data_IF_760763078831
#
_entry.id   IF_760763078831
#
_cell.length_a   1.000
_cell.length_b   1.000
_cell.length_c   1.000
_cell.angle_alpha   90.00
_cell.angle_beta   90.00
_cell.angle_gamma   90.00
#
_symmetry.space_group_name_H-M   'P 1'
#
loop_
_entity.id
_entity.type
_entity.pdbx_description
1 polymer ?
#
# COMPACT_ATOMS: atom_id res chain seq x y z
N UNK A 1 -23.58 -0.74 -6.67
CA UNK A 1 -23.22 -2.28 -6.21
C UNK A 1 -22.42 -3.27 -6.98
N UNK A 2 -21.19 -3.30 -6.88
CA UNK A 2 -20.54 -4.21 -7.09
C UNK A 2 -20.39 -5.07 -6.46
N UNK A 3 -20.85 -6.26 -7.20
CA UNK A 3 -20.80 -7.83 -6.25
C UNK A 3 -19.45 -8.77 -7.10
N UNK A 4 -18.82 -8.47 -5.97
CA UNK A 4 -17.08 -9.10 -6.37
C UNK A 4 -17.11 -10.36 -6.17
N UNK A 5 -17.64 -11.69 -6.83
CA UNK A 5 -17.39 -13.08 -6.57
C UNK A 5 -15.84 -13.11 -6.76
N UNK A 6 -15.07 -14.03 -6.02
CA UNK A 6 -13.80 -14.37 -6.79
C UNK A 6 -12.65 -15.33 -6.08
N UNK A 7 -13.63 -16.38 -5.02
CA UNK A 7 -12.69 -17.79 -4.93
C UNK A 7 -13.84 -18.97 -4.68
N UNK A 8 -13.05 -19.88 -5.08
CA UNK A 8 -12.82 -21.28 -5.02
C UNK A 8 -12.08 -22.34 -4.09
N UNK A 9 -12.74 -23.12 -3.13
CA UNK A 9 -12.17 -23.78 -2.30
C UNK A 9 -11.89 -25.24 -3.00
N UNK A 10 -10.42 -25.41 -2.94
CA UNK A 10 -10.48 -26.49 -3.18
C UNK A 10 -10.00 -27.55 -2.16
N UNK A 11 -10.38 -28.55 -1.86
CA UNK A 11 -9.90 -29.57 -1.26
C UNK A 11 -8.88 -29.92 0.11
N UNK A 12 -9.24 -30.42 1.32
CA UNK A 12 -8.66 -31.04 2.57
C UNK A 12 -7.01 -30.36 3.06
N UNK A 13 -7.04 -29.10 2.10
CA UNK A 13 -6.27 -28.27 2.89
C UNK A 13 -6.55 -26.79 3.03
N UNK A 14 -6.64 -25.59 3.90
CA UNK A 14 -7.53 -24.89 3.86
C UNK A 14 -6.65 -23.55 3.20
N UNK A 15 -6.23 -23.60 1.97
CA UNK A 15 -5.82 -22.39 0.89
C UNK A 15 -6.87 -21.76 -0.27
N UNK A 16 -6.77 -20.76 0.09
CA UNK A 16 -7.61 -19.83 -0.91
C UNK A 16 -7.15 -19.24 -1.67
N UNK A 17 -7.71 -19.52 -3.11
CA UNK A 17 -6.96 -18.97 -4.51
C UNK A 17 -7.71 -17.65 -5.00
N UNK A 18 -6.53 -16.42 -4.82
CA UNK A 18 -6.46 -15.23 -5.46
C UNK A 18 -7.20 -15.40 -7.06
N UNK A 19 -8.27 -14.98 -7.06
CA UNK A 19 -8.56 -14.85 -9.15
C UNK A 19 -8.26 -13.45 -9.09
N UNK A 20 -7.26 -13.56 -10.50
CA UNK A 20 -6.57 -12.70 -10.89
C UNK A 20 -4.97 -12.11 -10.45
N UNK A 21 -4.73 -11.16 -11.20
CA UNK A 21 -3.46 -10.64 -11.02
C UNK A 21 -3.40 -9.57 -10.29
N UNK A 22 -2.65 -10.01 -9.18
CA UNK A 22 -2.00 -9.05 -8.01
C UNK A 22 -0.38 -8.90 -7.95
N UNK A 23 -0.09 -7.66 -7.52
CA UNK A 23 1.08 -7.30 -7.77
C UNK A 23 2.32 -7.17 -6.45
N UNK A 24 1.05 -7.06 -5.53
CA UNK A 24 1.46 -7.15 -3.99
C UNK A 24 0.36 -7.02 -2.78
N UNK A 25 0.88 -7.92 -2.04
CA UNK A 25 0.23 -8.16 -0.66
C UNK A 25 0.30 -7.74 0.52
N UNK A 26 -0.17 -7.30 1.71
CA UNK A 26 -0.19 -6.90 2.92
C UNK A 26 -0.96 -7.53 3.60
N UNK A 27 -0.46 -8.07 4.86
CA UNK A 27 -1.24 -8.84 6.15
C UNK A 27 -1.56 -7.59 7.28
N UNK A 28 -3.07 -7.59 7.78
CA UNK A 28 -2.72 -6.25 8.52
C UNK A 28 -4.22 -6.18 9.63
N UNK A 29 -4.26 -5.89 11.10
CA UNK A 29 -5.54 -5.72 11.04
C UNK A 29 -6.02 -4.42 11.49
N UNK A 30 -7.13 -4.01 10.36
CA UNK A 30 -7.62 -2.79 9.89
C UNK A 30 -8.64 -2.29 11.04
N UNK A 31 -8.95 -3.70 11.76
CA UNK A 31 -10.96 -3.16 12.32
C UNK A 31 -10.80 -2.74 13.44
N UNK A 32 -9.57 -3.49 14.00
CA UNK A 32 -9.32 -3.22 15.42
C UNK A 32 -10.43 -4.41 16.27
N UNK A 33 -10.78 -5.72 15.45
CA UNK A 33 -11.40 -7.07 15.48
C UNK A 33 -10.45 -7.62 15.56
N UNK A 34 -8.90 -7.64 16.10
CA UNK A 34 -8.17 -8.80 16.29
C UNK A 34 -7.84 -9.46 15.23
N UNK A 35 -8.44 -9.65 14.16
CA UNK A 35 -8.64 -10.08 13.11
C UNK A 35 -7.10 -10.08 11.88
N UNK A 36 -6.49 -10.71 11.03
CA UNK A 36 -6.24 -10.24 10.04
C UNK A 36 -6.74 -10.19 9.00
N UNK A 37 -6.79 -8.64 8.37
CA UNK A 37 -7.17 -8.00 7.05
C UNK A 37 -6.13 -8.62 6.04
N UNK A 38 -6.42 -9.08 4.35
CA UNK A 38 -5.97 -9.04 3.50
C UNK A 38 -5.75 -8.08 3.13
N UNK A 39 -4.60 -7.02 2.37
CA UNK A 39 -4.67 -5.70 1.39
C UNK A 39 -3.79 -6.16 0.24
N UNK A 40 -4.70 -6.00 -0.98
CA UNK A 40 -4.52 -6.11 -2.22
C UNK A 40 -4.18 -5.10 -3.48
N UNK A 41 -2.94 -5.29 -4.01
CA UNK A 41 -2.70 -4.32 -4.76
C UNK A 41 -2.43 -4.65 -6.11
N UNK A 42 -3.40 -4.13 -6.76
CA UNK A 42 -3.27 -4.18 -8.76
C UNK A 42 -2.82 -2.86 -9.02
N UNK A 43 -2.52 -2.83 -10.31
CA UNK A 43 -2.22 -1.54 -11.28
C UNK A 43 -3.12 -0.65 -11.26
N UNK A 44 -4.52 -0.69 -10.95
CA UNK A 44 -5.43 0.35 -10.67
C UNK A 44 -5.77 0.77 -9.03
N UNK A 45 -5.32 0.23 -8.35
CA UNK A 45 -5.39 0.26 -7.07
C UNK A 45 -5.09 -0.85 -5.62
N UNK A 46 -5.83 -0.40 -4.97
CA UNK A 46 -5.56 -1.64 -3.71
C UNK A 46 -7.05 -1.51 -3.19
N UNK A 47 -7.01 -2.96 -2.73
CA UNK A 47 -7.78 -3.71 -2.33
C UNK A 47 -8.04 -4.08 -1.56
N UNK A 48 -9.15 -3.89 -0.17
CA UNK A 48 -9.34 -4.39 0.82
C UNK A 48 -10.28 -5.62 0.95
N UNK A 49 -9.89 -6.71 1.58
CA UNK A 49 -10.33 -8.34 1.80
C UNK A 49 -9.91 -8.35 3.30
N UNK A 50 -10.93 -8.86 3.99
CA UNK A 50 -11.16 -8.88 5.09
C UNK A 50 -11.05 -10.63 5.22
N UNK A 51 -10.24 -11.14 6.92
CA UNK A 51 -10.46 -12.60 7.01
C UNK A 51 -10.95 -13.36 7.72
N UNK A 52 -11.97 -13.88 7.87
CA UNK A 52 -13.12 -14.40 8.49
C UNK A 52 -13.28 -15.84 7.98
N UNK A 53 -12.38 -16.59 7.15
CA UNK A 53 -12.13 -17.65 6.66
C UNK A 53 -12.95 -17.68 5.35
N UNK A 54 -12.83 -16.61 4.88
CA UNK A 54 -13.53 -15.71 3.59
C UNK A 54 -13.03 -14.74 3.16
N UNK A 55 -12.28 -14.42 1.84
CA UNK A 55 -11.63 -13.37 0.98
C UNK A 55 -12.83 -12.82 0.66
N UNK A 56 -13.60 -11.51 1.29
CA UNK A 56 -13.94 -10.07 0.25
C UNK A 56 -14.27 -9.13 0.54
N UNK A 57 -14.01 -8.73 -0.81
CA UNK A 57 -13.56 -7.39 -1.03
C UNK A 57 -14.44 -6.45 -0.48
N UNK A 58 -13.97 -5.60 0.95
CA UNK A 58 -15.17 -4.89 1.44
C UNK A 58 -15.04 -3.03 0.99
N UNK A 59 -14.05 -3.29 0.41
CA UNK A 59 -13.80 -1.61 -0.30
C UNK A 59 -12.11 -1.60 -0.87
N UNK A 60 -12.19 -0.61 -2.02
CA UNK A 60 -10.99 -0.15 -2.63
C UNK A 60 -10.48 1.44 -2.73
N UNK A 61 -9.01 1.66 -2.80
CA UNK A 61 -8.95 3.02 -3.01
C UNK A 61 -8.42 2.63 -4.36
N UNK A 62 -8.91 3.40 -5.65
CA UNK A 62 -8.55 3.93 -7.11
C UNK A 62 -7.31 4.72 -7.18
N UNK A 63 -5.75 3.86 -7.73
CA UNK A 63 -5.17 5.33 -8.38
C UNK A 63 -5.70 6.27 -9.30
N UNK A 64 -4.97 7.74 -9.34
CA UNK A 64 -5.67 7.93 -10.41
C UNK A 64 -4.70 7.95 -11.30
N UNK A 65 -5.15 7.83 -12.71
CA UNK A 65 -4.31 7.44 -14.04
C UNK A 65 -3.78 6.00 -14.33
N UNK A 66 -4.21 5.97 -15.78
CA UNK A 66 -3.76 4.87 -16.82
C UNK A 66 -2.33 4.24 -16.54
N UNK A 67 -1.56 5.15 -16.18
CA UNK A 67 -0.10 4.82 -16.21
C UNK A 67 0.84 5.03 -15.41
N UNK A 68 0.56 3.92 -14.27
CA UNK A 68 0.69 4.12 -12.89
C UNK A 68 1.25 2.31 -12.81
N UNK A 69 2.58 2.21 -12.52
CA UNK A 69 2.61 0.88 -12.12
C UNK A 69 3.30 1.03 -10.55
N UNK A 70 2.97 -0.01 -9.78
CA UNK A 70 2.62 0.09 -8.82
C UNK A 70 3.89 -0.87 -7.90
N UNK A 71 4.84 -0.53 -7.18
CA UNK A 71 6.27 -0.95 -7.18
C UNK A 71 6.13 -1.52 -5.51
N UNK A 72 5.44 -0.83 -4.51
CA UNK A 72 5.86 -0.95 -3.15
C UNK A 72 4.66 -0.86 -2.26
N UNK A 73 3.94 -1.98 -1.60
CA UNK A 73 3.05 -1.51 -0.63
C UNK A 73 3.54 -2.46 0.43
N UNK A 74 3.35 -1.24 1.80
CA UNK A 74 3.79 -1.59 3.02
C UNK A 74 3.19 -1.03 4.15
N UNK A 75 2.67 -1.93 5.18
CA UNK A 75 1.28 -1.25 6.26
C UNK A 75 2.15 -1.32 7.53
N UNK A 76 1.71 -0.53 8.74
CA UNK A 76 1.97 -0.25 9.83
C UNK A 76 0.91 0.22 10.83
N UNK A 77 0.53 0.24 11.90
CA UNK A 77 0.28 1.59 13.03
C UNK A 77 1.02 2.56 12.68
N UNK A 78 0.05 3.64 12.49
CA UNK A 78 0.19 5.21 11.91
C UNK A 78 0.73 5.70 13.49
N UNK A 79 -0.66 5.80 14.67
CA UNK A 79 -1.06 6.58 15.39
C UNK A 79 -1.53 6.37 16.87
N UNK A 80 -1.42 4.28 16.70
CA UNK A 80 -1.76 3.98 18.14
C UNK A 80 -3.31 4.04 18.77
N UNK A 81 -3.73 4.76 17.53
CA UNK A 81 -5.45 4.69 17.29
C UNK A 81 -6.22 3.56 17.06
N UNK A 82 -5.62 2.76 16.93
CA UNK A 82 -6.09 1.58 16.43
C UNK A 82 -6.03 1.02 14.85
N UNK A 83 -5.61 2.35 14.07
CA UNK A 83 -5.64 2.27 12.63
C UNK A 83 -4.59 1.68 11.59
N UNK A 84 -4.44 1.09 10.72
CA UNK A 84 -3.06 1.06 9.95
C UNK A 84 -3.11 1.97 8.75
N UNK A 85 -2.09 2.63 9.11
CA UNK A 85 -1.28 3.05 7.53
C UNK A 85 -0.82 2.18 6.51
N UNK A 86 -1.14 2.54 5.25
CA UNK A 86 -0.30 1.68 4.33
C UNK A 86 0.19 2.86 3.53
N UNK A 87 1.99 2.54 2.90
CA UNK A 87 2.49 3.42 2.52
C UNK A 87 2.69 2.71 1.26
N UNK A 88 2.49 3.51 -0.10
CA UNK A 88 2.39 3.25 -1.47
C UNK A 88 3.29 3.97 -2.48
N UNK A 89 4.28 3.11 -2.89
CA UNK A 89 5.10 3.60 -3.86
C UNK A 89 4.62 2.99 -5.37
N UNK A 90 4.40 4.17 -5.94
CA UNK A 90 4.06 4.36 -7.54
C UNK A 90 4.76 4.50 -8.26
N UNK A 91 5.44 4.61 -9.42
CA UNK A 91 6.21 4.99 -10.48
C UNK A 91 5.14 5.49 -11.45
N UNK A 92 4.89 6.68 -11.36
CA UNK A 92 4.23 7.26 -12.47
C UNK A 92 5.09 7.72 -13.64
N UNK A 93 4.11 7.33 -14.99
CA UNK A 93 4.90 7.53 -16.45
C UNK A 93 4.54 9.16 -16.40
N UNK A 94 5.89 9.38 -16.91
CA UNK A 94 6.79 10.91 -17.76
C UNK A 94 6.51 11.33 -19.00
N UNK A 95 6.65 12.51 -19.41
CA UNK A 95 7.31 12.37 -20.52
C UNK A 95 8.48 13.40 -20.91
N UNK A 96 9.88 13.18 -20.75
CA UNK A 96 10.76 14.06 -20.62
C UNK A 96 11.54 14.20 -22.28
N UNK A 97 11.50 15.11 -22.89
CA UNK A 97 12.75 14.96 -23.77
C UNK A 97 11.63 14.23 -25.50
N UNK A 98 10.54 13.94 -24.65
CA UNK A 98 9.56 12.90 -26.03
C UNK A 98 10.03 11.30 -25.58
N UNK A 99 10.59 11.15 -25.00
CA UNK A 99 10.75 10.30 -24.26
C UNK A 99 9.93 9.65 -22.36
N UNK A 100 9.68 8.45 -22.77
CA UNK A 100 8.82 7.87 -21.60
C UNK A 100 9.86 7.85 -20.33
N UNK A 101 9.35 8.07 -19.17
CA UNK A 101 10.36 8.52 -18.14
C UNK A 101 9.48 8.20 -17.23
N UNK A 102 9.68 7.62 -15.70
CA UNK A 102 9.42 7.17 -14.55
C UNK A 102 9.12 8.20 -13.21
N UNK A 103 8.95 8.99 -12.28
CA UNK A 103 8.87 9.59 -11.59
C UNK A 103 8.01 8.75 -10.61
N UNK A 104 8.68 8.70 -9.00
CA UNK A 104 7.54 8.49 -7.88
C UNK A 104 7.00 9.26 -7.49
N UNK A 105 6.00 8.89 -6.90
CA UNK A 105 5.09 9.31 -6.41
C UNK A 105 4.15 8.01 -5.35
N UNK A 106 4.35 8.28 -4.33
CA UNK A 106 3.92 7.76 -2.60
C UNK A 106 2.79 8.66 -2.40
N UNK A 107 2.15 7.68 -2.13
CA UNK A 107 0.80 8.50 -0.69
C UNK A 107 0.80 6.75 0.32
N UNK A 108 -0.32 7.94 1.34
CA UNK A 108 -0.36 7.13 2.79
C UNK A 108 -1.77 7.19 2.45
N UNK A 109 -2.08 6.01 3.25
CA UNK A 109 -3.75 5.69 2.83
C UNK A 109 -3.83 4.95 4.39
N UNK A 110 -4.81 5.87 5.27
CA UNK A 110 -5.99 5.22 5.75
C UNK A 110 -7.00 4.54 5.80
N UNK A 111 -7.32 3.38 6.32
CA UNK A 111 -8.48 2.78 6.41
C UNK A 111 -9.42 3.31 7.82
N UNK A 112 -10.38 3.73 7.58
CA UNK A 112 -11.24 4.43 8.44
C UNK A 112 -12.68 4.54 8.62
N UNK A 113 -13.47 3.69 9.44
CA UNK A 113 -15.08 3.52 8.91
C UNK A 113 -15.49 3.13 8.20
N UNK A 114 -14.78 2.54 7.32
CA UNK A 114 -15.46 1.32 6.24
C UNK A 114 -14.64 1.82 4.84
N UNK A 115 -14.02 3.19 4.47
CA UNK A 115 -13.69 3.69 3.83
C UNK A 115 -11.86 4.02 3.99
N UNK A 116 -11.40 3.96 2.55
CA UNK A 116 -9.77 4.57 2.85
C UNK A 116 -10.26 6.36 2.37
N UNK A 117 -8.97 6.85 2.73
CA UNK A 117 -8.85 8.25 3.28
C UNK A 117 -7.13 8.08 2.80
N UNK A 118 -6.69 9.10 1.85
CA UNK A 118 -5.68 9.50 1.87
C UNK A 118 -4.98 10.80 2.43
N UNK A 119 -4.44 10.51 3.38
CA UNK A 119 -3.81 11.80 4.20
C UNK A 119 -2.58 12.63 3.48
N UNK A 120 -1.84 11.60 2.80
CA UNK A 120 -0.66 12.03 2.18
C UNK A 120 -0.72 11.84 0.63
N UNK A 121 -0.70 12.51 -0.48
CA UNK A 121 -0.10 11.88 -1.74
C UNK A 121 0.48 13.09 -2.47
N UNK A 122 1.11 12.55 -3.58
CA UNK A 122 2.38 12.79 -4.03
C UNK A 122 3.62 13.07 -3.80
N UNK A 123 3.62 12.20 -2.79
CA UNK A 123 5.12 12.52 -2.03
C UNK A 123 6.47 11.45 -3.28
N UNK A 124 7.29 12.18 -3.44
CA UNK A 124 8.60 12.00 -4.34
C UNK A 124 9.18 10.99 -3.28
N UNK A 125 9.41 10.05 -2.68
CA UNK A 125 10.07 9.60 -1.96
C UNK A 125 9.90 7.90 -1.89
N UNK A 126 10.38 6.78 -1.86
CA UNK A 126 9.91 5.63 -2.02
C UNK A 126 9.49 5.43 0.10
N UNK A 127 8.38 4.97 -0.23
CA UNK A 127 7.90 4.95 1.56
C UNK A 127 7.91 3.58 1.72
N UNK A 128 8.94 2.66 2.91
CA UNK A 128 9.20 1.51 3.84
C UNK A 128 8.81 1.60 4.74
N UNK A 129 8.20 0.75 5.24
CA UNK A 129 8.28 0.35 7.28
C UNK A 129 9.25 -0.77 7.15
N UNK A 130 10.35 -0.56 7.83
CA UNK A 130 11.32 -0.89 8.57
C UNK A 130 10.97 -1.24 9.88
N UNK A 131 12.02 -2.44 10.68
CA UNK A 131 12.07 -2.91 12.23
C UNK A 131 13.16 -1.48 12.45
N UNK A 132 13.36 -0.73 13.40
CA UNK A 132 14.45 -0.28 14.44
C UNK A 132 15.32 -1.29 15.24
N UNK A 133 16.22 -0.91 15.60
CA UNK A 133 17.01 -1.57 16.53
C UNK A 133 16.45 -2.01 17.81
N UNK A 134 15.19 -1.24 18.35
CA UNK A 134 14.33 -1.93 19.26
C UNK A 134 12.96 -2.78 18.96
N UNK A 135 13.06 -3.18 17.62
CA UNK A 135 11.86 -3.95 17.08
C UNK A 135 10.65 -3.16 16.64
N UNK A 136 10.94 -2.05 17.19
CA UNK A 136 9.63 -1.31 16.26
C UNK A 136 9.52 -1.01 14.95
N UNK A 137 8.68 -1.09 14.64
CA UNK A 137 8.11 -0.19 12.94
C UNK A 137 8.05 1.19 12.95
N UNK A 138 9.40 1.48 12.36
CA UNK A 138 9.79 2.94 11.43
C UNK A 138 9.44 2.90 10.44
N UNK A 139 8.71 4.19 9.75
CA UNK A 139 8.93 4.29 8.79
C UNK A 139 10.02 5.23 8.23
N UNK A 140 9.97 4.98 7.06
CA UNK A 140 11.37 5.72 6.13
C UNK A 140 11.06 6.27 4.64
N UNK A 141 11.56 7.60 4.55
CA UNK A 141 10.97 7.88 3.56
C UNK A 141 12.41 7.67 2.77
N UNK A 142 12.83 7.33 1.14
CA UNK A 142 14.19 7.13 0.45
C UNK A 142 13.88 8.33 -0.87
N UNK A 143 15.25 9.65 -1.05
CA UNK A 143 14.69 9.67 -2.08
C UNK A 143 15.10 9.11 -3.27
N UNK A 144 14.94 9.56 -4.89
CA UNK A 144 15.19 9.10 -5.86
C UNK A 144 16.87 9.50 -5.60
N UNK A 145 17.71 8.34 -6.24
CA UNK A 145 19.18 8.80 -6.79
C UNK A 145 19.47 9.46 -7.61
N UNK A 146 20.76 9.90 -7.88
CA UNK A 146 20.55 10.32 -8.96
C UNK A 146 20.97 9.31 -10.64
N UNK A 147 21.67 9.04 -10.25
CA UNK A 147 21.53 7.20 -11.18
C UNK A 147 21.20 6.50 -10.96
N UNK A 148 20.96 5.60 -9.86
CA UNK A 148 20.32 4.90 -9.37
C UNK A 148 19.26 4.64 -8.48
N UNK A 149 17.80 4.19 -9.06
CA UNK A 149 16.60 4.64 -8.27
C UNK A 149 16.65 4.24 -6.97
N UNK A 150 17.66 3.64 -6.06
CA UNK A 150 17.37 3.63 -4.71
C UNK A 150 18.57 3.60 -3.91
N UNK A 151 19.76 4.42 -4.35
CA UNK A 151 20.41 6.04 -4.40
C UNK A 151 20.08 6.89 -3.22
N UNK A 152 19.35 7.25 -3.43
CA UNK A 152 18.79 8.60 -2.41
C UNK A 152 19.49 8.37 -1.07
N UNK A 153 18.85 9.58 -0.38
CA UNK A 153 19.44 10.12 0.85
C UNK A 153 17.92 9.11 1.70
N UNK A 154 17.97 8.13 2.69
CA UNK A 154 17.33 7.84 3.47
C UNK A 154 16.72 8.47 5.15
N UNK A 155 15.33 8.50 5.28
CA UNK A 155 15.14 9.61 6.44
C UNK A 155 14.26 9.02 7.08
N UNK A 156 13.84 9.23 8.09
CA UNK A 156 12.95 9.19 9.37
C UNK A 156 11.92 9.92 8.93
N UNK A 157 10.35 9.43 8.64
CA UNK A 157 9.32 10.02 8.45
C UNK A 157 8.53 10.15 9.99
N UNK A 158 8.86 11.05 10.10
CA UNK A 158 8.24 11.89 11.26
C UNK A 158 6.78 12.63 10.93
N UNK A 159 5.42 12.11 11.65
CA UNK A 159 4.49 13.37 11.69
C UNK A 159 4.36 15.13 12.03
N UNK A 160 5.61 15.30 12.62
CA UNK A 160 6.08 16.60 13.38
C UNK A 160 6.75 17.32 11.83
N UNK A 161 7.38 16.59 10.78
CA UNK A 161 7.57 17.29 9.94
C UNK A 161 6.62 17.74 8.83
N UNK A 162 6.18 18.57 8.71
CA UNK A 162 4.94 19.58 7.94
C UNK A 162 4.87 19.16 6.61
N UNK A 163 5.43 18.21 5.63
CA UNK A 163 4.88 17.78 4.89
C UNK A 163 4.98 16.00 4.05
N UNK A 164 3.58 15.93 4.85
CA UNK A 164 2.90 14.87 5.01
C UNK A 164 1.41 15.48 4.34
#
# INVERSE_FOLDING_TARGET
MPIIKTFSKESENEYFILEGEYKRFVMRVLNGDSKQDVVLMKDRGIFLTVNNGNLLALDKHSFPIRKQSPFICTATYMDGDGNDGFYVTLAEETQFMGETDFRLRSLVLTYKKGAFSPPADGLAYYLRVIQDRTWQNVIIGQEKGSYDQYDGQCFLINKERREL
#
